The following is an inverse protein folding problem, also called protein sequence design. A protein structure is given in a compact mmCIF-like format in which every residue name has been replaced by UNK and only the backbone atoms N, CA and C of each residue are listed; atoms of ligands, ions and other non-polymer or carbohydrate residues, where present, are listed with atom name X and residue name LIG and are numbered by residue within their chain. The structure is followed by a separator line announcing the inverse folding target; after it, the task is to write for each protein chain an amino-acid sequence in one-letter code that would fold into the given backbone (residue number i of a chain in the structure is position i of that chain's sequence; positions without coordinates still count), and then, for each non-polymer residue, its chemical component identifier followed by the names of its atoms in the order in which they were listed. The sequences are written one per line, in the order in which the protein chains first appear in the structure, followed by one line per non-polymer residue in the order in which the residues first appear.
data_IF_393537082711
#
_entry.id   IF_393537082711
#
_cell.length_a   1.000
_cell.length_b   1.000
_cell.length_c   1.000
_cell.angle_alpha   90.00
_cell.angle_beta   90.00
_cell.angle_gamma   90.00
#
_symmetry.space_group_name_H-M   'P 1'
#
loop_
_entity.id
_entity.type
_entity.pdbx_description
1 polymer ?
#
# COMPACT_ATOMS: atom_id res chain seq x y z
N UNK A 1 10.24 -2.81 -10.38
CA UNK A 1 9.49 -1.55 -9.59
C UNK A 1 7.62 -1.20 -10.10
N UNK A 2 6.98 -1.93 -9.62
CA UNK A 2 5.39 -1.29 -10.27
C UNK A 2 5.38 0.12 -9.66
N UNK A 3 4.89 0.93 -10.60
CA UNK A 3 4.31 2.07 -10.19
C UNK A 3 3.13 2.49 -10.75
N UNK A 4 2.01 3.00 -9.94
CA UNK A 4 0.43 3.21 -9.70
C UNK A 4 0.49 4.36 -9.80
N UNK A 5 -0.17 5.11 -10.85
CA UNK A 5 -0.94 6.57 -11.18
C UNK A 5 -2.34 6.78 -11.43
N UNK A 6 -2.47 7.27 -10.62
CA UNK A 6 -3.65 7.74 -9.93
C UNK A 6 -4.32 9.06 -10.04
N UNK A 7 -4.93 9.87 -10.86
CA UNK A 7 -5.19 11.38 -10.70
C UNK A 7 -4.05 12.12 -10.66
N UNK A 8 -2.93 12.08 -11.46
CA UNK A 8 -1.70 12.74 -10.97
C UNK A 8 -0.85 12.31 -9.79
N UNK A 9 -1.40 11.12 -8.98
CA UNK A 9 -0.54 10.73 -7.91
C UNK A 9 0.56 9.34 -8.35
N UNK A 10 1.68 9.48 -7.99
CA UNK A 10 2.58 8.10 -8.50
C UNK A 10 2.62 7.53 -7.10
N UNK A 11 2.56 6.32 -7.15
CA UNK A 11 2.37 5.54 -6.14
C UNK A 11 4.08 4.31 -6.30
N UNK A 12 4.90 4.33 -5.61
CA UNK A 12 6.16 3.91 -5.54
C UNK A 12 5.96 2.86 -4.57
N UNK A 13 6.00 1.72 -4.73
CA UNK A 13 6.75 0.91 -3.73
C UNK A 13 7.81 0.03 -4.00
N UNK A 14 9.28 0.96 -2.88
CA UNK A 14 10.38 0.44 -3.11
C UNK A 14 10.62 -0.63 -2.10
N UNK A 15 10.98 -1.83 -2.82
CA UNK A 15 12.00 -2.84 -1.91
C UNK A 15 13.39 -2.96 -2.09
N UNK A 16 13.83 -2.16 -2.39
CA UNK A 16 15.10 -1.80 -2.38
C UNK A 16 15.95 -0.85 -1.10
N UNK A 17 14.73 -0.64 -0.23
CA UNK A 17 15.05 0.02 0.72
C UNK A 17 15.37 -0.86 2.14
N UNK A 18 16.38 -1.79 1.81
CA UNK A 18 17.09 -2.12 2.70
C UNK A 18 16.25 -3.02 4.09
N UNK A 19 16.40 -2.94 5.03
CA UNK A 19 15.47 -3.17 6.21
C UNK A 19 14.37 -1.99 6.98
N UNK A 20 13.46 -0.94 5.90
CA UNK A 20 12.69 -0.53 6.44
C UNK A 20 11.98 -1.53 6.38
N UNK A 21 10.72 -0.83 7.29
CA UNK A 21 9.33 -1.45 7.45
C UNK A 21 8.75 -1.37 5.91
N UNK A 22 7.42 -2.44 5.59
CA UNK A 22 6.91 -1.79 4.13
C UNK A 22 5.96 -0.58 4.30
N UNK A 23 6.83 0.41 3.37
CA UNK A 23 6.16 1.28 2.84
C UNK A 23 5.69 1.60 1.42
N UNK A 24 5.34 3.04 1.52
CA UNK A 24 4.80 3.26 -0.30
C UNK A 24 5.30 4.87 -0.14
N UNK A 25 5.44 5.28 -1.01
CA UNK A 25 6.12 6.49 -1.66
C UNK A 25 4.49 7.30 -2.31
N UNK A 26 4.54 8.26 -2.02
CA UNK A 26 3.37 9.39 -2.92
C UNK A 26 3.36 10.74 -3.13
N UNK A 27 4.11 10.28 -4.54
CA UNK A 27 4.96 12.22 -5.61
C UNK A 27 3.69 11.95 -6.21
N UNK A 28 3.92 13.35 -6.13
CA UNK A 28 3.28 14.57 -6.94
C UNK A 28 3.19 15.97 -6.71
N UNK A 29 3.63 16.61 -8.20
CA UNK A 29 3.80 17.97 -8.30
C UNK A 29 5.06 18.29 -7.65
N UNK A 30 6.02 17.56 -7.58
CA UNK A 30 7.61 17.76 -6.63
C UNK A 30 7.69 17.77 -5.55
N UNK A 31 6.30 17.07 -4.69
CA UNK A 31 6.17 17.08 -3.33
C UNK A 31 6.27 15.11 -3.17
N UNK A 32 6.88 14.65 -2.02
CA UNK A 32 6.61 12.93 -1.77
C UNK A 32 6.48 12.88 -0.19
N UNK A 33 5.14 12.22 -0.35
CA UNK A 33 4.89 11.43 1.46
C UNK A 33 5.34 10.11 1.13
N UNK A 34 5.14 9.62 2.60
CA UNK A 34 6.04 8.26 2.78
C UNK A 34 4.83 7.64 3.60
N UNK A 35 4.46 6.88 3.50
CA UNK A 35 3.53 5.93 4.18
C UNK A 35 3.65 4.38 4.71
N UNK A 36 3.82 4.51 5.99
CA UNK A 36 4.60 2.79 6.63
C UNK A 36 3.36 2.22 6.35
N UNK A 37 3.19 1.26 5.58
CA UNK A 37 2.14 -0.03 5.44
C UNK A 37 2.40 -0.62 7.01
N UNK A 38 1.23 -1.01 7.64
CA UNK A 38 1.14 -2.16 8.53
C UNK A 38 0.54 -3.38 7.87
N UNK A 39 1.55 -4.31 7.76
CA UNK A 39 0.37 -5.95 7.35
C UNK A 39 -0.66 -5.80 7.75
N UNK A 40 -1.52 -6.41 6.85
CA UNK A 40 -3.35 -6.63 7.28
C UNK A 40 -2.60 -8.04 7.96
N UNK A 41 -2.33 -8.62 8.85
CA UNK A 41 -3.05 -9.98 9.81
C UNK A 41 -4.43 -9.99 9.20
N UNK A 42 -4.49 -10.47 7.97
CA UNK A 42 -5.82 -10.70 7.44
C UNK A 42 -6.11 -12.48 8.01
N UNK A 43 -7.09 -12.19 9.32
CA UNK A 43 -7.83 -13.41 9.65
C UNK A 43 -8.72 -13.76 8.87
N UNK A 44 -8.69 -13.78 7.62
CA UNK A 44 -10.41 -14.22 7.17
C UNK A 44 -11.59 -14.58 7.26
N UNK A 45 -12.20 -14.80 8.26
CA UNK A 45 -13.05 -15.59 8.67
C UNK A 45 -14.81 -15.38 7.97
N UNK A 46 -14.61 -16.17 6.49
CA UNK A 46 -15.32 -16.31 6.15
C UNK A 46 -16.41 -16.90 7.09
N UNK A 47 -17.21 -15.90 7.90
CA UNK A 47 -18.51 -16.00 7.56
C UNK A 47 -19.55 -16.51 6.98
N UNK A 48 -20.26 -17.78 6.75
CA UNK A 48 -21.21 -17.76 6.15
C UNK A 48 -22.19 -17.47 6.83
N UNK A 49 -23.18 -16.56 5.83
CA UNK A 49 -24.61 -15.88 6.14
C UNK A 49 -25.34 -16.46 5.48
N UNK A 50 -25.82 -18.00 6.40
CA UNK A 50 -27.07 -18.36 5.77
C UNK A 50 -28.14 -17.38 6.14
N UNK A 51 -28.56 -16.88 4.33
CA UNK A 51 -29.76 -16.83 4.36
C UNK A 51 -30.90 -17.82 5.07
N UNK A 52 -32.15 -17.23 5.67
CA UNK A 52 -33.16 -17.69 6.42
C UNK A 52 -34.58 -18.35 5.00
#
# INVERSE_FOLDING_TARGET
MPTIEISGYKFRFYSSDLNEPPHMHVIRDGNEAKVWLRPLVSHITVATIRLK
#
